data_IF_334187325857
#
_entry.id   IF_334187325857
#
_cell.length_a   1.000
_cell.length_b   1.000
_cell.length_c   1.000
_cell.angle_alpha   90.00
_cell.angle_beta   90.00
_cell.angle_gamma   90.00
#
_symmetry.space_group_name_H-M   'P 1'
#
loop_
_entity.id
_entity.type
_entity.pdbx_description
1 polymer ?
#
# COMPACT_ATOMS: atom_id res chain seq x y z
N UNK A 1 -9.15 6.47 58.18
CA UNK A 1 -7.74 6.88 58.26
C UNK A 1 -7.16 7.90 56.94
N UNK A 2 -7.26 9.37 57.29
CA UNK A 2 -7.13 10.31 56.36
C UNK A 2 -5.21 10.09 56.04
N UNK A 3 -5.18 9.42 55.19
CA UNK A 3 -3.97 9.44 54.98
C UNK A 3 -2.86 10.93 54.49
N UNK A 4 -2.10 11.18 55.25
CA UNK A 4 -1.28 13.00 54.86
C UNK A 4 -0.98 13.30 53.61
N UNK A 5 -1.76 13.89 52.83
CA UNK A 5 -1.20 13.71 51.47
C UNK A 5 0.00 14.04 51.60
N UNK A 6 0.38 15.55 51.89
CA UNK A 6 1.99 16.06 52.34
C UNK A 6 3.03 14.17 51.98
N UNK A 7 2.91 13.32 52.46
CA UNK A 7 3.67 12.60 52.65
C UNK A 7 3.78 11.51 51.38
N UNK A 8 2.39 11.43 50.79
CA UNK A 8 2.24 10.63 49.70
C UNK A 8 3.04 11.30 48.63
N UNK A 9 2.66 13.12 48.25
CA UNK A 9 3.64 13.33 47.40
C UNK A 9 4.85 13.57 47.56
N UNK A 10 5.43 13.51 48.53
CA UNK A 10 6.90 13.76 48.56
C UNK A 10 7.33 12.06 48.51
N UNK A 11 6.82 11.21 48.41
CA UNK A 11 7.04 9.61 48.15
C UNK A 11 7.12 9.26 46.44
N UNK A 12 5.96 9.91 45.63
CA UNK A 12 6.14 10.57 44.29
C UNK A 12 7.44 10.93 43.89
N UNK A 13 7.21 12.15 44.07
CA UNK A 13 8.14 13.32 43.76
C UNK A 13 9.64 12.30 43.81
N UNK A 14 9.98 12.13 44.89
CA UNK A 14 11.07 11.80 45.32
C UNK A 14 11.56 9.89 44.54
N UNK A 15 10.73 9.22 44.17
CA UNK A 15 10.46 7.98 42.99
C UNK A 15 10.67 8.48 41.67
N UNK A 16 10.13 9.58 41.73
CA UNK A 16 10.24 10.67 39.85
C UNK A 16 11.74 10.74 39.77
N UNK A 17 12.16 11.57 41.04
CA UNK A 17 13.47 11.84 40.94
C UNK A 17 14.29 11.01 41.08
N UNK A 18 13.92 9.65 41.20
CA UNK A 18 15.34 8.60 41.49
C UNK A 18 14.82 7.21 40.59
N UNK A 19 14.69 7.58 39.64
CA UNK A 19 14.31 5.95 38.33
C UNK A 19 14.93 5.19 38.87
N UNK A 20 16.03 4.82 39.60
CA UNK A 20 17.41 4.19 39.51
C UNK A 20 17.03 3.62 41.08
N UNK A 21 16.19 4.00 41.79
CA UNK A 21 15.86 3.45 43.19
C UNK A 21 15.68 2.03 43.48
N UNK A 22 14.81 1.64 42.59
CA UNK A 22 14.61 0.14 42.96
C UNK A 22 15.45 -1.01 42.63
N UNK A 23 16.64 -0.45 41.34
CA UNK A 23 17.95 -0.86 40.78
C UNK A 23 19.03 -1.33 41.91
N UNK A 24 18.79 0.24 42.66
CA UNK A 24 19.87 -0.25 44.24
C UNK A 24 19.36 -0.30 45.34
N UNK A 25 18.08 -0.78 45.55
CA UNK A 25 17.30 -1.68 46.00
C UNK A 25 16.31 -2.71 46.29
N UNK A 26 16.86 -3.73 45.04
CA UNK A 26 15.95 -4.78 44.55
C UNK A 26 15.16 -5.69 46.07
N UNK A 27 15.60 -5.74 46.73
CA UNK A 27 15.43 -6.19 47.96
C UNK A 27 13.46 -5.69 48.26
N UNK A 28 14.02 -4.48 48.33
CA UNK A 28 12.24 -3.73 48.72
C UNK A 28 11.61 -3.84 47.51
N UNK A 29 11.74 -3.86 46.21
CA UNK A 29 11.24 -4.41 45.17
C UNK A 29 10.07 -5.60 45.16
N UNK A 30 11.40 -6.54 45.58
CA UNK A 30 11.02 -8.32 45.92
C UNK A 30 10.05 -8.11 46.90
N UNK A 31 10.28 -7.46 47.35
CA UNK A 31 9.11 -7.67 49.49
C UNK A 31 7.81 -6.90 49.07
N UNK A 32 8.04 -5.84 47.87
CA UNK A 32 6.94 -5.38 47.37
C UNK A 32 5.39 -5.69 47.20
N UNK A 33 4.62 -5.73 47.86
CA UNK A 33 3.21 -6.51 47.66
C UNK A 33 2.30 -5.31 47.73
N UNK A 34 1.81 -5.71 46.40
CA UNK A 34 0.22 -4.20 45.67
C UNK A 34 -1.19 -5.50 46.43
N UNK A 35 -1.83 -4.85 46.96
CA UNK A 35 -3.04 -5.67 47.00
C UNK A 35 -4.11 -5.90 46.11
N UNK A 36 -4.02 -7.04 45.61
CA UNK A 36 -4.96 -7.52 43.82
C UNK A 36 -6.17 -7.50 44.04
N UNK A 37 -7.07 -7.35 43.61
CA UNK A 37 -8.75 -7.66 43.18
C UNK A 37 -9.12 -9.50 43.48
N UNK A 38 -7.42 -10.14 43.31
CA UNK A 38 -7.58 -11.57 43.85
C UNK A 38 -8.19 -11.87 44.95
N UNK A 39 -8.87 -13.33 45.79
CA UNK A 39 -9.38 -13.23 46.68
C UNK A 39 -8.18 -13.54 47.27
N UNK A 40 -7.13 -14.01 47.39
CA UNK A 40 -5.97 -14.33 48.02
C UNK A 40 -5.13 -12.87 48.18
N UNK A 41 -5.63 -11.81 47.70
CA UNK A 41 -4.88 -10.15 47.88
C UNK A 41 -3.72 -9.57 47.53
N UNK A 42 -3.34 -10.52 47.13
CA UNK A 42 -1.69 -9.59 47.19
C UNK A 42 -1.32 -9.97 45.51
N UNK A 43 -0.76 -8.74 44.62
CA UNK A 43 0.16 -9.56 43.35
C UNK A 43 1.40 -8.80 43.65
N UNK A 44 2.77 -9.11 43.15
CA UNK A 44 3.83 -8.60 43.11
C UNK A 44 3.86 -7.35 42.06
N UNK A 45 4.87 -6.14 42.46
CA UNK A 45 4.53 -4.98 41.41
C UNK A 45 5.33 -5.70 40.28
N UNK A 46 6.11 -6.81 40.02
CA UNK A 46 6.85 -7.73 38.44
C UNK A 46 5.44 -7.82 37.91
N UNK A 47 4.40 -8.90 38.85
CA UNK A 47 3.29 -8.61 37.79
C UNK A 47 2.46 -7.99 37.28
N UNK A 48 2.18 -6.62 38.24
CA UNK A 48 1.34 -5.82 37.90
C UNK A 48 2.08 -4.94 36.88
N UNK A 49 3.22 -4.67 36.57
CA UNK A 49 3.93 -4.45 35.59
C UNK A 49 4.03 -4.69 34.36
N UNK A 50 4.04 -5.74 34.21
CA UNK A 50 3.95 -7.45 33.05
C UNK A 50 2.30 -6.74 32.67
N UNK A 51 1.35 -7.14 33.55
CA UNK A 51 -0.15 -6.87 32.92
C UNK A 51 -0.37 -5.53 32.38
N UNK A 52 0.12 -4.34 33.21
CA UNK A 52 -0.17 -3.28 32.49
C UNK A 52 0.70 -2.58 30.67
N UNK A 53 2.47 -3.79 31.17
CA UNK A 53 3.00 -3.97 29.77
C UNK A 53 2.43 -4.62 28.51
N UNK A 54 1.43 -5.53 28.73
CA UNK A 54 0.72 -6.48 27.87
C UNK A 54 -0.37 -5.38 27.51
N UNK A 55 -1.09 -5.29 28.29
CA UNK A 55 -2.21 -3.83 28.01
C UNK A 55 -1.63 -2.96 27.30
N UNK A 56 -0.65 -2.56 27.44
CA UNK A 56 -0.19 -1.02 26.69
C UNK A 56 0.42 -2.24 25.07
N UNK A 57 0.64 -3.09 25.12
CA UNK A 57 0.97 -3.10 24.08
C UNK A 57 0.12 -3.42 22.83
N UNK A 58 -0.78 -4.96 23.67
CA UNK A 58 -2.39 -4.61 23.02
C UNK A 58 -3.00 -3.71 22.71
N UNK A 59 -3.17 -2.76 23.31
CA UNK A 59 -3.43 -1.17 22.59
C UNK A 59 -2.93 -1.01 21.62
N UNK A 60 -1.43 -0.98 21.59
CA UNK A 60 -0.49 -0.36 20.58
C UNK A 60 -1.10 -1.26 19.14
N UNK A 61 -1.35 -2.41 19.14
CA UNK A 61 -1.11 -3.41 18.19
C UNK A 61 -2.60 -3.23 17.37
N UNK A 62 -3.48 -2.78 18.36
CA UNK A 62 -4.65 -2.46 18.13
C UNK A 62 -5.58 -1.38 17.09
N UNK A 63 -4.33 -0.25 17.74
CA UNK A 63 -4.08 0.93 17.20
C UNK A 63 -3.28 1.17 15.97
N UNK A 64 -2.35 0.41 15.57
CA UNK A 64 -1.74 0.37 14.67
C UNK A 64 -2.34 -0.48 13.25
N UNK A 65 -3.29 -1.87 13.71
CA UNK A 65 -4.53 -2.29 12.97
C UNK A 65 -5.16 -1.48 12.29
N UNK A 66 -5.96 -0.77 13.14
CA UNK A 66 -7.14 0.47 12.85
C UNK A 66 -6.16 1.38 12.23
N UNK A 67 -5.21 2.20 11.96
CA UNK A 67 -4.62 3.09 11.26
C UNK A 67 -4.55 1.89 9.72
N UNK A 68 -3.68 0.97 10.04
CA UNK A 68 -3.49 0.46 8.50
C UNK A 68 -4.88 0.29 7.42
N UNK A 69 -5.67 -0.38 8.70
CA UNK A 69 -7.19 -0.47 7.93
C UNK A 69 -7.80 1.06 7.74
N UNK A 70 -7.99 2.00 8.17
CA UNK A 70 -8.06 3.19 7.51
C UNK A 70 -7.49 3.64 6.24
N UNK A 71 -5.88 3.90 6.54
CA UNK A 71 -5.00 4.01 5.55
C UNK A 71 -5.66 3.24 4.28
N UNK A 72 -5.89 1.94 4.09
CA UNK A 72 -6.04 1.04 3.01
C UNK A 72 -7.94 1.38 2.47
N UNK A 73 -8.56 2.24 3.72
CA UNK A 73 -9.73 2.26 3.02
C UNK A 73 -9.64 3.65 2.47
N UNK A 74 -9.42 4.78 2.86
CA UNK A 74 -9.06 6.05 1.93
C UNK A 74 -8.20 5.67 0.74
N UNK A 75 -7.21 4.89 0.45
CA UNK A 75 -6.43 4.15 -0.62
C UNK A 75 -7.61 3.87 -1.77
N UNK A 76 -8.20 3.02 -1.24
CA UNK A 76 -9.61 2.73 -1.76
C UNK A 76 -10.13 3.20 -2.28
N UNK A 77 -11.18 4.40 -1.56
CA UNK A 77 -11.64 5.39 -2.18
C UNK A 77 -11.45 6.15 -2.79
N UNK A 78 -10.18 6.82 -2.75
CA UNK A 78 -9.13 7.31 -3.99
C UNK A 78 -9.25 6.79 -5.19
N UNK A 79 -8.79 5.62 -5.38
CA UNK A 79 -8.67 4.54 -6.89
C UNK A 79 -10.00 4.68 -6.82
N UNK A 80 -10.87 4.70 -6.34
CA UNK A 80 -11.90 4.34 -7.05
C UNK A 80 -12.89 5.63 -7.53
N UNK A 81 -12.80 7.15 -6.97
CA UNK A 81 -12.63 7.57 -7.62
C UNK A 81 -11.99 8.28 -9.00
N UNK A 82 -11.00 8.09 -8.96
CA UNK A 82 -9.90 7.98 -10.15
C UNK A 82 -10.36 7.25 -11.30
N UNK A 83 -10.69 6.19 -10.76
CA UNK A 83 -11.78 4.94 -12.37
C UNK A 83 -13.18 5.24 -12.10
N UNK A 84 -13.88 6.16 -11.40
CA UNK A 84 -14.76 6.52 -12.01
C UNK A 84 -14.65 7.77 -12.67
N UNK A 85 -14.01 8.72 -12.93
CA UNK A 85 -13.49 9.78 -13.23
C UNK A 85 -12.98 9.52 -14.96
N UNK A 86 -12.12 8.57 -14.93
CA UNK A 86 -11.68 7.99 -16.20
C UNK A 86 -12.44 7.07 -16.99
N UNK A 87 -13.58 6.54 -16.17
CA UNK A 87 -14.81 6.09 -17.02
C UNK A 87 -15.88 6.98 -17.62
N UNK A 88 -16.24 8.31 -16.98
CA UNK A 88 -16.71 9.36 -17.15
C UNK A 88 -15.96 9.90 -18.18
N UNK A 89 -14.43 10.40 -18.51
CA UNK A 89 -13.97 10.71 -19.46
C UNK A 89 -13.93 10.10 -20.98
N UNK A 90 -13.59 8.80 -20.66
CA UNK A 90 -14.01 7.79 -21.47
C UNK A 90 -15.35 7.68 -22.56
N UNK A 91 -16.35 8.16 -21.48
CA UNK A 91 -17.95 7.89 -21.86
C UNK A 91 -17.67 9.55 -23.06
N UNK A 92 -17.55 10.41 -22.42
CA UNK A 92 -17.76 11.79 -22.96
C UNK A 92 -16.66 11.73 -24.21
N UNK A 93 -15.49 11.02 -24.45
CA UNK A 93 -14.61 11.30 -25.70
C UNK A 93 -15.30 10.26 -27.04
N UNK A 94 -15.74 11.33 -27.54
CA UNK A 94 -16.65 10.92 -28.74
C UNK A 94 -15.48 10.71 -30.15
N UNK A 95 -14.27 11.04 -29.72
CA UNK A 95 -13.22 11.29 -31.12
C UNK A 95 -12.39 9.75 -30.76
N UNK A 96 -12.68 8.60 -32.00
CA UNK A 96 -12.04 7.42 -32.02
C UNK A 96 -10.36 7.51 -31.83
N UNK A 97 -10.03 9.05 -32.03
CA UNK A 97 -8.24 9.08 -32.64
C UNK A 97 -8.01 9.11 -30.99
N UNK A 98 -8.90 10.30 -30.63
CA UNK A 98 -8.16 10.81 -29.05
C UNK A 98 -8.14 9.42 -28.06
N UNK A 99 -9.24 8.57 -28.09
CA UNK A 99 -9.41 7.36 -27.23
C UNK A 99 -8.22 6.79 -26.87
N UNK A 100 -7.38 6.42 -27.62
CA UNK A 100 -6.46 5.56 -27.32
C UNK A 100 -5.03 6.49 -26.29
N UNK A 101 -5.47 7.59 -27.11
CA UNK A 101 -4.29 8.56 -26.06
C UNK A 101 -4.71 9.01 -24.62
N UNK A 102 -5.94 9.11 -24.56
CA UNK A 102 -6.61 8.88 -23.25
C UNK A 102 -6.41 7.71 -22.15
N UNK A 103 -7.11 6.48 -22.66
CA UNK A 103 -6.10 5.43 -22.03
C UNK A 103 -4.70 5.47 -21.71
N UNK A 104 -4.22 5.56 -22.77
CA UNK A 104 -2.45 5.68 -22.60
C UNK A 104 -1.94 6.37 -21.40
N UNK A 105 -2.71 7.52 -21.30
CA UNK A 105 -2.45 8.89 -20.58
C UNK A 105 -2.41 8.47 -19.13
N UNK A 106 -3.71 8.12 -19.07
CA UNK A 106 -4.16 7.76 -17.48
C UNK A 106 -3.73 6.30 -17.01
N UNK A 107 -2.88 5.32 -18.01
CA UNK A 107 -2.27 4.66 -17.26
C UNK A 107 -1.06 5.06 -17.23
N UNK A 108 -0.27 5.57 -17.58
CA UNK A 108 0.75 6.71 -17.39
C UNK A 108 0.73 7.27 -15.99
N UNK A 109 -0.29 7.75 -15.71
CA UNK A 109 -0.29 8.88 -14.37
C UNK A 109 -0.88 7.37 -13.07
N UNK A 110 -1.32 6.84 -13.36
CA UNK A 110 -1.96 5.98 -11.99
C UNK A 110 -0.57 4.54 -12.11
N UNK A 111 -0.25 4.73 -12.89
CA UNK A 111 1.75 3.75 -12.72
C UNK A 111 2.52 4.35 -12.63
N UNK A 112 2.46 5.71 -12.84
CA UNK A 112 3.61 6.43 -12.44
C UNK A 112 4.85 6.06 -13.10
N UNK A 113 4.45 5.33 -14.69
CA UNK A 113 5.27 4.88 -15.64
C UNK A 113 6.08 6.25 -16.15
N UNK A 114 7.35 6.21 -16.20
CA UNK A 114 8.09 7.13 -17.50
C UNK A 114 7.95 6.93 -18.94
N UNK A 115 7.49 5.87 -19.51
CA UNK A 115 6.72 5.89 -20.60
C UNK A 115 6.25 4.53 -20.64
N UNK A 116 4.99 5.24 -21.85
CA UNK A 116 4.01 4.35 -22.24
C UNK A 116 3.70 3.96 -24.03
N UNK A 117 3.56 2.88 -24.14
CA UNK A 117 2.55 2.32 -25.37
C UNK A 117 1.26 1.70 -25.70
N UNK A 118 0.89 2.27 -26.01
CA UNK A 118 -0.41 1.29 -26.63
C UNK A 118 -0.71 0.68 -28.24
N UNK A 119 -1.15 -0.43 -28.11
CA UNK A 119 -0.65 -0.71 -29.74
C UNK A 119 -2.13 -1.80 -29.66
N UNK A 120 -2.90 -1.55 -31.01
CA UNK A 120 -4.47 -2.14 -30.89
C UNK A 120 -4.09 -2.92 -32.31
N UNK A 121 -4.70 -4.07 -32.48
CA UNK A 121 -5.08 -4.66 -33.37
C UNK A 121 -5.92 -6.02 -33.49
N UNK A 122 -6.81 -5.93 -34.24
CA UNK A 122 -6.67 -5.66 -36.13
C UNK A 122 -7.34 -4.03 -35.74
N UNK A 123 -7.20 -3.12 -36.53
CA UNK A 123 -8.19 -2.41 -36.60
C UNK A 123 -8.30 -1.74 -38.36
N UNK A 124 -9.20 -1.13 -37.76
CA UNK A 124 -9.66 -0.42 -39.34
C UNK A 124 -8.93 0.46 -40.68
N UNK A 125 -9.24 -0.01 -41.67
CA UNK A 125 -8.45 0.51 -42.58
C UNK A 125 -7.96 2.28 -42.54
N UNK A 126 -9.12 2.72 -41.96
CA UNK A 126 -8.72 4.29 -42.06
C UNK A 126 -7.88 4.53 -40.35
N UNK A 127 -7.86 3.30 -39.50
CA UNK A 127 -7.14 3.72 -38.63
C UNK A 127 -5.48 3.62 -38.71
N UNK A 128 -5.30 2.77 -39.82
CA UNK A 128 -3.78 2.28 -40.11
C UNK A 128 -2.68 3.29 -40.05
N UNK A 129 -2.77 4.21 -40.34
CA UNK A 129 -2.08 5.26 -39.97
C UNK A 129 -1.64 6.26 -39.21
N UNK A 130 -2.29 5.85 -37.43
CA UNK A 130 -1.89 6.14 -36.55
C UNK A 130 -1.05 5.17 -35.63
N UNK A 131 -0.11 5.54 -34.51
CA UNK A 131 1.13 5.48 -34.07
C UNK A 131 0.26 3.70 -32.87
N UNK A 132 -1.18 3.81 -32.61
CA UNK A 132 -1.76 2.71 -32.12
C UNK A 132 -1.91 1.57 -32.88
N UNK A 133 -1.94 1.83 -34.07
CA UNK A 133 -2.31 0.88 -35.34
C UNK A 133 -1.05 0.25 -35.95
N UNK A 134 0.22 0.35 -35.07
CA UNK A 134 1.63 0.28 -35.67
C UNK A 134 1.67 -1.06 -35.32
N UNK A 135 1.82 -2.30 -36.33
CA UNK A 135 2.12 -3.47 -35.52
C UNK A 135 3.54 -4.15 -35.45
N UNK A 136 3.44 -4.84 -34.39
CA UNK A 136 4.77 -5.28 -34.07
C UNK A 136 5.47 -6.65 -34.61
N UNK A 137 4.93 -7.41 -35.56
CA UNK A 137 5.25 -8.54 -36.22
C UNK A 137 4.42 -9.35 -35.16
N UNK A 138 3.83 -10.96 -35.96
CA UNK A 138 3.36 -11.87 -35.83
C UNK A 138 3.42 -12.59 -34.77
N UNK A 139 4.91 -12.96 -34.65
CA UNK A 139 5.47 -13.62 -33.39
C UNK A 139 5.37 -13.02 -32.36
N UNK A 140 5.40 -11.48 -32.03
CA UNK A 140 5.70 -11.03 -30.93
C UNK A 140 4.09 -10.45 -30.63
N UNK A 141 3.03 -10.68 -31.96
CA UNK A 141 2.00 -10.38 -31.26
C UNK A 141 1.22 -11.68 -30.67
N UNK A 142 1.48 -12.82 -31.38
CA UNK A 142 1.30 -14.20 -30.59
C UNK A 142 2.07 -14.68 -29.13
N UNK A 143 3.07 -13.57 -28.97
CA UNK A 143 3.82 -13.80 -27.60
C UNK A 143 2.91 -13.28 -26.72
N UNK A 144 2.79 -12.02 -26.64
CA UNK A 144 1.28 -10.81 -26.15
C UNK A 144 -0.29 -11.25 -26.05
N UNK A 145 -0.33 -12.18 -27.11
CA UNK A 145 -1.47 -12.53 -27.42
C UNK A 145 -1.60 -14.18 -26.20
N UNK A 146 -1.13 -14.26 -25.66
CA UNK A 146 -0.64 -15.61 -25.07
C UNK A 146 -0.34 -15.15 -22.83
N UNK A 147 -0.52 -13.92 -23.45
CA UNK A 147 -0.83 -13.20 -22.04
C UNK A 147 -1.99 -13.38 -20.70
N UNK A 148 -2.57 -13.67 -20.60
CA UNK A 148 -3.65 -14.15 -19.88
C UNK A 148 -4.00 -12.75 -18.87
N UNK A 149 -3.60 -12.19 -18.68
CA UNK A 149 -3.82 -11.36 -17.40
C UNK A 149 -3.14 -9.91 -17.68
N UNK A 150 -1.98 -9.68 -17.05
CA UNK A 150 -1.19 -8.71 -17.27
C UNK A 150 0.65 -9.45 -16.68
N UNK A 151 1.52 -9.04 -17.29
CA UNK A 151 2.78 -9.38 -17.07
C UNK A 151 3.37 -7.98 -16.29
N UNK A 152 4.65 -8.33 -15.53
CA UNK A 152 4.73 -7.57 -14.65
C UNK A 152 7.16 -8.19 -14.44
N UNK A 153 7.59 -7.35 -15.51
CA UNK A 153 9.05 -8.04 -15.07
C UNK A 153 9.92 -7.59 -16.24
N UNK A 154 10.82 -7.85 -15.93
CA UNK A 154 12.32 -7.34 -16.95
C UNK A 154 12.22 -8.07 -18.04
N UNK A 155 12.04 -9.49 -18.57
CA UNK A 155 12.11 -10.04 -19.66
C UNK A 155 11.75 -9.66 -21.22
N UNK A 156 10.97 -8.56 -21.32
CA UNK A 156 10.63 -7.59 -22.51
C UNK A 156 11.23 -6.41 -22.60
N UNK A 157 12.22 -5.77 -21.43
CA UNK A 157 12.70 -5.22 -21.48
C UNK A 157 13.57 -4.32 -22.68
N UNK A 158 14.00 -5.08 -23.38
CA UNK A 158 14.70 -4.64 -24.47
C UNK A 158 13.99 -4.77 -25.99
N UNK A 159 12.48 -4.85 -26.03
CA UNK A 159 11.43 -5.04 -26.68
C UNK A 159 11.17 -3.96 -26.78
N UNK A 160 10.55 -3.92 -25.45
CA UNK A 160 9.85 -2.51 -25.12
C UNK A 160 10.31 -1.23 -25.32
N UNK A 161 11.77 -1.31 -24.98
CA UNK A 161 12.70 0.01 -25.07
C UNK A 161 12.22 0.07 -26.81
N UNK A 162 13.15 -0.51 -27.70
CA UNK A 162 13.06 -0.49 -28.95
C UNK A 162 11.55 -0.07 -29.67
N UNK A 163 10.48 -0.77 -29.21
CA UNK A 163 9.02 -0.17 -29.28
C UNK A 163 8.88 1.40 -29.35
N UNK A 164 9.14 1.77 -28.12
CA UNK A 164 9.33 3.10 -27.38
C UNK A 164 10.16 3.98 -27.91
N UNK A 165 11.52 3.16 -28.70
CA UNK A 165 12.42 4.15 -29.41
C UNK A 165 13.20 5.15 -28.20
N UNK A 166 13.05 3.84 -27.36
CA UNK A 166 13.91 4.25 -25.88
C UNK A 166 15.63 3.90 -25.83
N UNK A 167 16.51 3.88 -24.51
CA UNK A 167 17.71 3.47 -24.71
C UNK A 167 17.35 2.03 -23.96
N UNK A 168 17.53 1.31 -23.87
CA UNK A 168 17.19 -0.21 -23.14
C UNK A 168 17.80 -0.20 -21.75
N UNK A 169 18.70 1.02 -21.18
CA UNK A 169 19.33 1.21 -20.32
C UNK A 169 18.10 2.02 -19.23
N UNK A 170 17.23 2.07 -19.17
CA UNK A 170 16.29 2.77 -19.27
C UNK A 170 14.97 2.17 -18.42
N UNK A 171 15.04 0.98 -19.32
CA UNK A 171 13.84 0.02 -19.00
C UNK A 171 14.08 -0.63 -18.14
N UNK A 172 14.24 -0.68 -16.67
CA UNK A 172 14.25 -1.75 -15.71
C UNK A 172 13.30 -2.45 -15.00
N UNK A 173 11.85 -1.93 -15.76
CA UNK A 173 10.50 -3.01 -15.75
C UNK A 173 9.61 -2.57 -16.56
N UNK A 174 9.06 -3.75 -16.86
CA UNK A 174 8.09 -3.69 -18.01
C UNK A 174 6.59 -4.07 -17.04
N UNK A 175 5.41 -3.51 -17.54
CA UNK A 175 4.12 -4.06 -17.45
C UNK A 175 3.23 -3.90 -18.78
N UNK A 176 3.19 -4.73 -19.00
CA UNK A 176 2.13 -4.94 -20.06
C UNK A 176 0.67 -5.58 -19.70
N UNK A 177 0.00 -5.02 -20.53
CA UNK A 177 -1.92 -5.07 -20.13
C UNK A 177 -2.14 -5.67 -21.28
N UNK A 178 -2.99 -7.03 -21.30
CA UNK A 178 -3.83 -6.62 -22.79
C UNK A 178 -4.75 -6.50 -22.42
N UNK A 179 -5.39 -5.76 -22.81
CA UNK A 179 -6.66 -4.82 -23.09
C UNK A 179 -7.94 -5.93 -24.07
N UNK A 180 -8.71 -6.66 -23.75
CA UNK A 180 -9.27 -7.59 -24.43
C UNK A 180 -11.27 -7.52 -24.45
N UNK A 181 -11.89 -7.30 -25.10
CA UNK A 181 -13.25 -7.15 -25.45
C UNK A 181 -14.35 -8.47 -24.86
N UNK A 182 -15.06 -8.34 -24.29
CA UNK A 182 -16.09 -9.46 -23.62
C UNK A 182 -16.47 -9.96 -24.83
N UNK A 183 -16.43 -9.89 -26.34
CA UNK A 183 -16.89 -10.71 -26.75
C UNK A 183 -15.61 -11.02 -27.92
N UNK A 184 -14.57 -11.49 -28.05
CA UNK A 184 -13.80 -11.91 -28.58
C UNK A 184 -13.58 -11.02 -29.97
N UNK A 185 -14.48 -9.69 -30.11
CA UNK A 185 -14.24 -9.05 -30.50
C UNK A 185 -13.14 -7.87 -30.35
N UNK A 186 -12.35 -7.93 -31.70
CA UNK A 186 -11.13 -6.90 -31.45
C UNK A 186 -11.83 -5.91 -32.03
N UNK A 187 -11.58 -4.50 -31.54
CA UNK A 187 -11.92 -3.23 -31.82
C UNK A 187 -10.79 -2.30 -32.87
#
# INVERSE_FOLDING_TARGET
MSENPTVVDFVIDYLRANPDFFLRHPDLFLHLSLPGQAPDGSRSPAECQNEALKAALSSCQIREEERKLRESSHSSEAKSEEIIRFATDLLACHSQVELPNLVLSFFISEFKAAHGLLRLWPVKPNFSFFPFAERLGPDVEAALDSIENFYLGENYGDEVAHWLKIDPVETRGVLILPLRGHSGAVF
#
